data_IF_911287934641
#
_entry.id   IF_911287934641
#
_cell.length_a   1.000
_cell.length_b   1.000
_cell.length_c   1.000
_cell.angle_alpha   90.00
_cell.angle_beta   90.00
_cell.angle_gamma   90.00
#
_symmetry.space_group_name_H-M   'P 1'
#
loop_
_entity.id
_entity.type
_entity.pdbx_description
1 polymer ?
#
# COMPACT_ATOMS: atom_id res chain seq x y z
N UNK A 1 -5.10 -0.83 18.45
CA UNK A 1 -5.77 -1.44 18.00
C UNK A 1 -7.45 -1.18 17.40
N UNK A 2 -7.90 -0.04 17.86
CA UNK A 2 -9.50 0.37 17.48
C UNK A 2 -9.15 1.22 16.36
N UNK A 3 -8.05 2.08 15.58
CA UNK A 3 -7.81 2.55 14.54
C UNK A 3 -7.65 1.73 13.52
N UNK A 4 -7.00 1.03 13.83
CA UNK A 4 -6.45 -0.51 12.90
C UNK A 4 -7.53 -0.93 12.48
N UNK A 5 -8.41 -1.52 13.36
CA UNK A 5 -10.12 -2.09 13.06
C UNK A 5 -10.93 -1.24 12.27
N UNK A 6 -11.07 0.26 12.82
CA UNK A 6 -11.95 0.99 12.12
C UNK A 6 -11.22 0.93 10.59
N UNK A 7 -9.99 1.34 10.20
CA UNK A 7 -9.30 1.40 8.77
C UNK A 7 -9.73 0.53 8.09
N UNK A 8 -9.49 -0.81 8.68
CA UNK A 8 -9.54 -2.26 8.06
C UNK A 8 -11.29 -2.36 7.71
N UNK A 9 -12.06 -1.89 8.43
CA UNK A 9 -13.19 -2.06 8.43
C UNK A 9 -14.06 -0.68 7.15
N UNK A 10 -13.59 0.31 7.24
CA UNK A 10 -13.83 1.33 6.16
C UNK A 10 -13.17 0.79 4.66
N UNK A 11 -12.23 0.64 4.80
CA UNK A 11 -11.47 -0.16 3.61
C UNK A 11 -12.21 -1.50 2.82
N UNK A 12 -13.08 -2.30 3.71
CA UNK A 12 -13.70 -3.53 3.33
C UNK A 12 -15.25 -2.63 2.90
N UNK A 13 -15.68 -2.07 3.39
CA UNK A 13 -17.17 -0.87 2.84
C UNK A 13 -16.86 -0.47 1.93
N UNK A 14 -16.21 0.65 1.50
CA UNK A 14 -15.43 1.34 0.64
C UNK A 14 -15.29 0.15 -0.47
N UNK A 15 -14.85 -0.69 -0.77
CA UNK A 15 -14.59 -1.99 -1.72
C UNK A 15 -15.72 -2.30 -2.01
N UNK A 16 -16.72 -2.76 -1.16
CA UNK A 16 -17.86 -3.42 -1.20
C UNK A 16 -18.93 -2.18 -1.97
N UNK A 17 -18.09 -1.26 -1.63
CA UNK A 17 -19.45 -0.22 -2.59
C UNK A 17 -19.05 0.54 -4.07
N UNK A 18 -17.93 -0.06 -4.73
CA UNK A 18 -17.02 0.32 -5.70
C UNK A 18 -18.16 -0.03 -7.32
N UNK A 19 -18.12 0.94 -7.59
CA UNK A 19 -18.98 0.95 -9.00
C UNK A 19 -18.19 -0.14 -10.04
N UNK A 20 -19.20 -0.76 -10.75
CA UNK A 20 -18.92 -1.69 -11.79
C UNK A 20 -17.31 -1.28 -12.89
N UNK A 21 -16.42 -1.88 -13.59
CA UNK A 21 -15.93 -1.37 -14.24
C UNK A 21 -14.36 -0.33 -13.39
N UNK A 22 -14.90 0.07 -12.40
CA UNK A 22 -13.67 0.63 -11.26
C UNK A 22 -12.59 -0.47 -10.67
N UNK A 23 -11.42 -0.04 -11.04
CA UNK A 23 -10.44 -0.98 -10.72
C UNK A 23 -9.58 0.09 -9.44
N UNK A 24 -9.32 -0.58 -8.00
CA UNK A 24 -8.46 0.03 -7.49
C UNK A 24 -7.29 -0.69 -7.35
N UNK A 25 -6.33 0.66 -7.44
CA UNK A 25 -4.64 -0.26 -7.19
C UNK A 25 -4.06 0.46 -5.56
N UNK A 26 -3.81 -0.50 -4.67
CA UNK A 26 -2.95 -0.37 -3.68
C UNK A 26 -1.43 -0.61 -3.45
N UNK A 27 -0.85 0.73 -3.49
CA UNK A 27 0.51 1.14 -3.99
C UNK A 27 1.15 0.52 -2.75
N UNK A 28 2.76 0.17 -3.15
CA UNK A 28 3.23 -0.57 -1.95
C UNK A 28 3.54 0.59 -1.06
N UNK A 29 3.65 -0.07 0.35
CA UNK A 29 3.62 0.78 1.33
C UNK A 29 5.44 1.22 2.03
N UNK A 30 6.50 0.67 1.27
CA UNK A 30 8.14 1.00 1.42
C UNK A 30 7.97 -0.22 2.57
N UNK A 31 7.53 -0.79 3.37
CA UNK A 31 7.73 -1.74 4.41
C UNK A 31 8.56 -3.14 3.78
N UNK A 32 9.87 -3.47 4.36
CA UNK A 32 10.42 -4.79 3.75
C UNK A 32 9.64 -5.80 3.94
N UNK A 33 10.25 -6.89 3.00
CA UNK A 33 9.73 -7.98 2.48
C UNK A 33 9.22 -8.90 3.85
N UNK A 34 10.60 -8.59 4.91
CA UNK A 34 10.99 -9.42 6.00
C UNK A 34 10.06 -8.36 7.23
N UNK A 35 9.30 -7.66 7.02
CA UNK A 35 8.53 -6.42 7.96
C UNK A 35 7.31 -6.82 7.61
N UNK A 36 6.76 -7.80 6.49
CA UNK A 36 5.17 -8.48 6.89
C UNK A 36 4.06 -7.41 7.30
N UNK A 37 2.76 -7.43 6.83
CA UNK A 37 1.89 -6.31 6.95
C UNK A 37 1.13 -6.92 7.95
N UNK A 38 1.30 -8.16 8.84
CA UNK A 38 0.74 -8.70 9.85
C UNK A 38 1.54 -9.27 11.03
N UNK A 39 2.75 -8.82 11.01
CA UNK A 39 3.93 -9.26 11.74
C UNK A 39 3.61 -8.14 13.33
N UNK A 40 3.45 -8.95 14.40
CA UNK A 40 3.58 -8.20 15.54
C UNK A 40 4.82 -7.01 16.14
N UNK A 41 6.28 -7.52 14.74
CA UNK A 41 6.79 -6.82 14.76
C UNK A 41 6.99 -5.24 14.36
N UNK A 42 5.81 -4.59 14.28
CA UNK A 42 5.48 -3.50 13.82
C UNK A 42 5.14 -2.46 14.68
N UNK A 43 4.47 -3.30 15.67
CA UNK A 43 4.29 -2.70 17.24
C UNK A 43 5.18 -2.55 18.24
N UNK A 44 6.75 -2.76 17.30
CA UNK A 44 7.57 -2.95 18.72
C UNK A 44 8.18 -1.54 18.40
N UNK A 45 7.65 -0.37 18.46
CA UNK A 45 8.01 1.26 19.18
C UNK A 45 9.43 1.45 18.63
N UNK A 46 10.26 1.23 17.85
CA UNK A 46 11.68 1.52 17.39
C UNK A 46 11.95 1.80 15.78
N UNK A 47 10.72 2.22 15.11
CA UNK A 47 11.39 2.50 13.68
C UNK A 47 10.70 3.84 13.22
N UNK A 48 10.91 4.46 13.99
CA UNK A 48 10.66 6.45 13.60
C UNK A 48 11.84 6.79 12.78
N UNK A 49 12.93 6.33 13.09
CA UNK A 49 14.70 6.49 12.66
C UNK A 49 14.38 5.90 10.88
N UNK A 50 13.85 4.96 10.80
CA UNK A 50 14.04 4.85 9.16
C UNK A 50 12.44 5.21 8.41
N UNK A 51 11.79 5.99 9.04
CA UNK A 51 10.65 6.99 8.36
C UNK A 51 10.67 7.52 7.06
N UNK A 52 11.96 8.10 6.64
CA UNK A 52 12.06 8.39 5.40
C UNK A 52 12.57 7.52 5.10
N UNK A 53 13.57 6.53 5.00
CA UNK A 53 13.78 5.22 4.04
C UNK A 53 12.36 5.08 3.75
N UNK A 54 11.28 4.61 4.76
CA UNK A 54 10.53 3.76 3.88
C UNK A 54 9.58 4.66 3.04
N UNK A 55 9.38 6.23 3.02
CA UNK A 55 9.05 7.17 2.00
C UNK A 55 9.74 6.73 0.60
N UNK A 56 10.76 7.03 0.97
CA UNK A 56 11.85 6.81 -0.54
C UNK A 56 11.61 5.32 -1.16
N UNK A 57 11.42 4.36 -0.19
CA UNK A 57 10.87 3.09 -1.05
C UNK A 57 10.08 2.83 -1.43
N UNK A 58 8.90 3.64 -0.52
CA UNK A 58 7.54 3.72 -1.10
C UNK A 58 7.32 4.34 -2.75
N UNK A 59 8.08 5.38 -2.84
CA UNK A 59 7.99 6.27 -3.90
C UNK A 59 8.43 5.11 -4.73
N UNK A 60 10.02 4.94 -4.73
CA UNK A 60 10.46 3.98 -5.95
C UNK A 60 9.54 3.04 -6.70
N UNK A 61 9.62 2.25 -5.48
CA UNK A 61 8.49 0.77 -5.59
C UNK A 61 7.72 1.47 -6.26
N UNK A 62 6.46 2.33 -5.89
CA UNK A 62 4.79 2.86 -6.46
C UNK A 62 5.35 3.60 -8.30
N UNK A 63 6.43 4.06 -8.11
CA UNK A 63 6.66 4.75 -9.34
C UNK A 63 6.89 3.57 -10.57
N UNK A 64 7.87 3.06 -10.37
CA UNK A 64 7.82 1.64 -10.78
C UNK A 64 6.70 0.82 -11.08
N UNK A 65 6.04 0.50 -10.13
CA UNK A 65 4.89 -0.27 -10.68
C UNK A 65 3.89 0.39 -11.76
N UNK A 66 3.97 1.73 -11.37
CA UNK A 66 2.84 2.64 -12.12
C UNK A 66 3.43 2.81 -13.79
N UNK A 67 4.78 2.92 -13.77
CA UNK A 67 5.49 3.10 -15.05
C UNK A 67 5.30 0.81 -15.50
N UNK A 68 5.17 0.32 -15.07
CA UNK A 68 4.91 -1.19 -15.67
C UNK A 68 4.01 -1.27 -16.18
N UNK A 69 2.39 -0.99 -15.03
CA UNK A 69 1.35 -1.20 -14.90
C UNK A 69 0.65 -0.41 -15.71
N UNK A 70 0.39 0.73 -15.30
CA UNK A 70 -0.33 1.83 -16.32
C UNK A 70 -0.09 2.14 -17.35
N UNK A 71 1.73 1.93 -17.93
CA UNK A 71 2.81 2.69 -18.83
C UNK A 71 2.25 1.75 -19.78
N UNK A 72 2.17 0.54 -19.75
CA UNK A 72 1.73 -0.86 -20.01
C UNK A 72 0.24 -1.24 -20.51
N UNK A 73 -0.87 -0.12 -19.77
CA UNK A 73 -2.13 -0.42 -19.92
C UNK A 73 -2.49 0.71 -21.25
N UNK A 74 -1.82 2.03 -20.89
CA UNK A 74 -1.85 2.82 -22.21
C UNK A 74 -1.35 2.71 -23.60
N UNK A 75 -0.72 1.32 -23.92
CA UNK A 75 0.05 0.86 -25.02
C UNK A 75 -0.75 -0.17 -25.46
N UNK A 76 -1.73 -0.52 -25.16
CA UNK A 76 -2.68 -1.52 -25.63
C UNK A 76 -3.71 -0.83 -27.08
N UNK A 77 -3.62 -1.45 -28.10
CA UNK A 77 -4.06 -0.89 -29.23
C UNK A 77 -5.81 -0.83 -29.14
#
# INVERSE_FOLDING_TARGET
>A
MAFEIARRHRFARDMADLPAGVTVRVLPSGSGTDEGTATLRQLRYRTFGRTAERIERAYAASSRYIETVLGASDGAP
#
